data_IF_852883740908
#
_entry.id   IF_852883740908
#
_cell.length_a   1.000
_cell.length_b   1.000
_cell.length_c   1.000
_cell.angle_alpha   90.00
_cell.angle_beta   90.00
_cell.angle_gamma   90.00
#
_symmetry.space_group_name_H-M   'P 1'
#
loop_
_entity.id
_entity.type
_entity.pdbx_description
1 polymer ?
#
# COMPACT_ATOMS: atom_id res chain seq x y z
N UNK A 1 10.41 12.10 -1.46
CA UNK A 1 11.20 11.32 -0.61
C UNK A 1 11.56 10.05 -1.47
N UNK A 2 12.60 9.10 -1.41
CA UNK A 2 13.73 8.55 -2.58
C UNK A 2 13.20 6.63 -1.38
N UNK A 3 13.30 6.50 -0.65
CA UNK A 3 12.89 5.31 0.11
C UNK A 3 11.88 5.86 1.31
N UNK A 4 11.26 4.34 1.43
CA UNK A 4 10.51 4.31 2.97
C UNK A 4 10.71 2.65 2.84
N UNK A 5 10.86 3.04 5.18
CA UNK A 5 11.08 1.83 5.18
C UNK A 5 10.40 1.62 6.60
N UNK A 6 9.36 0.63 7.34
CA UNK A 6 8.73 0.16 9.10
C UNK A 6 9.87 -0.33 9.52
N UNK A 7 10.48 0.16 10.66
CA UNK A 7 11.20 -0.20 11.40
C UNK A 7 10.05 -1.50 12.59
N UNK A 8 11.15 -2.29 13.53
CA UNK A 8 10.78 -3.34 13.71
C UNK A 8 9.46 -2.40 15.48
N UNK A 9 10.03 -1.61 15.98
CA UNK A 9 9.12 -0.73 16.57
C UNK A 9 7.84 -0.33 15.65
N UNK A 10 7.62 -0.22 14.28
CA UNK A 10 6.52 0.16 13.72
C UNK A 10 6.42 1.66 13.38
N UNK A 11 7.58 2.27 13.83
CA UNK A 11 8.23 3.64 13.28
C UNK A 11 7.94 3.69 11.60
N UNK A 12 7.41 4.65 10.84
CA UNK A 12 7.59 4.95 9.52
C UNK A 12 8.93 5.77 9.66
N UNK A 13 9.66 5.57 8.68
CA UNK A 13 11.31 5.92 8.15
C UNK A 13 10.99 6.39 6.62
N UNK A 14 11.39 7.22 6.41
CA UNK A 14 11.56 8.19 5.15
C UNK A 14 12.89 8.49 4.98
N UNK A 15 13.60 8.38 3.86
CA UNK A 15 14.72 8.46 3.29
C UNK A 15 14.24 10.01 1.73
N UNK A 16 15.08 11.05 1.89
CA UNK A 16 14.97 11.95 1.43
C UNK A 16 16.78 12.61 0.99
N UNK A 17 16.05 13.97 0.16
CA UNK A 17 17.21 14.27 -0.48
C UNK A 17 17.84 15.70 0.35
N UNK A 18 16.99 15.48 1.75
CA UNK A 18 17.38 16.33 3.06
C UNK A 18 17.85 15.65 4.10
N UNK A 19 18.02 14.13 4.32
CA UNK A 19 18.34 13.60 5.54
C UNK A 19 16.82 12.21 5.20
N UNK A 20 17.24 11.99 6.85
CA UNK A 20 16.52 10.76 7.52
C UNK A 20 15.21 11.72 8.17
N UNK A 21 13.86 10.48 8.12
CA UNK A 21 12.75 11.13 8.99
C UNK A 21 12.29 10.16 9.56
N UNK A 22 11.70 9.90 11.03
CA UNK A 22 10.69 9.24 11.28
C UNK A 22 9.44 9.73 11.74
N UNK A 23 8.48 8.79 11.36
CA UNK A 23 6.98 9.01 11.75
C UNK A 23 6.53 8.29 12.83
N UNK A 24 5.86 9.20 13.65
CA UNK A 24 5.60 8.36 14.97
C UNK A 24 3.76 7.92 15.07
N UNK A 25 2.97 8.07 13.84
CA UNK A 25 1.68 8.46 13.46
C UNK A 25 1.05 9.60 14.17
N UNK A 26 1.89 10.53 14.36
CA UNK A 26 1.21 12.07 14.90
C UNK A 26 2.21 13.00 14.39
N UNK A 27 3.70 13.34 14.27
CA UNK A 27 4.56 13.69 14.21
C UNK A 27 5.70 13.08 13.53
N UNK A 28 6.58 13.76 12.38
CA UNK A 28 7.53 13.90 11.89
C UNK A 28 9.08 14.54 12.35
N UNK A 29 9.96 13.85 12.79
CA UNK A 29 11.32 14.24 13.74
C UNK A 29 12.22 13.82 12.02
N UNK A 30 13.00 14.87 11.97
CA UNK A 30 14.36 14.84 11.07
C UNK A 30 15.46 14.56 11.76
N UNK A 31 16.63 13.89 10.84
CA UNK A 31 17.78 13.97 10.94
C UNK A 31 18.72 13.83 10.32
N UNK A 32 19.68 14.43 10.29
CA UNK A 32 20.75 14.81 9.43
C UNK A 32 22.24 14.67 9.67
N UNK A 33 23.01 14.86 9.10
CA UNK A 33 24.49 14.89 9.62
C UNK A 33 25.10 16.06 9.50
N UNK A 34 25.52 16.73 10.49
CA UNK A 34 26.20 18.44 10.87
C UNK A 34 25.25 18.91 9.72
N UNK A 35 23.83 18.84 9.78
CA UNK A 35 22.87 19.59 9.17
C UNK A 35 23.03 19.88 7.68
N UNK A 36 24.10 19.16 6.93
CA UNK A 36 24.12 18.83 5.37
C UNK A 36 23.24 18.58 4.92
N UNK A 37 22.89 18.59 3.48
CA UNK A 37 22.27 17.73 2.96
C UNK A 37 22.79 16.53 2.85
N UNK A 38 21.97 15.72 2.79
CA UNK A 38 22.32 14.17 2.79
C UNK A 38 21.31 13.52 1.79
N UNK A 39 21.57 12.98 0.56
CA UNK A 39 20.36 11.94 0.39
C UNK A 39 20.75 10.97 0.58
N UNK A 40 19.32 10.31 0.89
CA UNK A 40 18.84 8.86 1.32
C UNK A 40 18.74 8.03 -0.09
N UNK A 41 19.49 7.14 -0.15
CA UNK A 41 18.89 6.13 -1.45
C UNK A 41 18.61 4.88 -0.97
N UNK A 42 18.24 4.35 -0.02
CA UNK A 42 18.49 2.91 0.97
C UNK A 42 17.97 3.29 2.58
N UNK A 43 17.46 1.85 2.74
CA UNK A 43 17.47 1.96 4.45
C UNK A 43 16.76 0.37 4.58
N UNK A 44 17.87 -0.03 5.64
CA UNK A 44 17.89 -1.82 6.08
C UNK A 44 17.78 -1.25 7.69
N UNK A 45 17.53 -2.85 8.40
CA UNK A 45 17.21 -2.41 9.65
C UNK A 45 18.01 -4.09 9.87
N UNK A 46 18.81 -3.97 11.51
CA UNK A 46 19.51 -5.03 12.19
C UNK A 46 18.82 -5.25 13.26
N UNK A 47 18.55 -6.57 13.88
CA UNK A 47 17.80 -6.68 15.05
C UNK A 47 18.42 -5.77 16.36
N UNK A 48 19.71 -5.04 16.56
CA UNK A 48 19.87 -4.39 17.47
C UNK A 48 19.59 -3.00 17.50
N UNK A 49 18.48 -2.58 16.85
CA UNK A 49 18.27 -0.95 16.67
C UNK A 49 18.74 -0.08 16.14
N UNK A 50 19.81 -1.01 15.02
CA UNK A 50 20.45 -0.33 13.78
C UNK A 50 19.81 0.23 12.82
N UNK A 51 19.59 1.21 12.25
CA UNK A 51 19.34 1.43 10.52
C UNK A 51 20.53 1.59 9.74
N UNK A 52 20.54 0.95 8.77
CA UNK A 52 21.95 1.37 7.68
C UNK A 52 21.52 2.15 7.05
N UNK A 53 21.82 2.99 6.45
CA UNK A 53 21.39 4.22 5.32
C UNK A 53 22.63 4.50 4.84
N UNK A 54 22.09 4.20 3.22
CA UNK A 54 22.87 4.42 2.42
C UNK A 54 22.56 5.79 1.95
N UNK A 55 23.58 6.49 1.81
CA UNK A 55 23.43 7.91 1.07
C UNK A 55 24.58 8.51 -0.48
N UNK A 56 24.17 9.26 -0.84
CA UNK A 56 24.84 10.03 -1.99
C UNK A 56 26.39 9.65 -1.48
N UNK A 57 26.35 9.86 -0.60
CA UNK A 57 28.19 9.73 -0.41
C UNK A 57 28.88 8.53 0.79
N UNK A 58 28.08 8.07 1.85
CA UNK A 58 28.63 7.21 2.52
C UNK A 58 27.34 5.87 3.24
N UNK A 59 27.98 4.77 3.61
CA UNK A 59 26.82 4.03 4.58
C UNK A 59 27.20 4.70 5.67
N UNK A 60 25.77 5.17 6.29
CA UNK A 60 26.29 5.23 7.96
C UNK A 60 25.16 4.19 8.19
N UNK A 61 25.65 4.41 9.84
CA UNK A 61 24.92 3.00 11.05
C UNK A 61 24.16 4.43 11.67
N UNK A 62 22.50 4.28 11.44
CA UNK A 62 21.93 5.27 12.58
C UNK A 62 21.28 4.29 13.64
N UNK A 63 21.82 4.96 14.93
CA UNK A 63 21.46 4.46 16.34
C UNK A 63 20.36 4.87 16.96
N UNK A 64 19.35 4.03 16.87
CA UNK A 64 17.90 4.49 16.92
C UNK A 64 17.84 4.34 18.38
N UNK A 65 18.52 4.51 19.71
CA UNK A 65 18.45 4.54 21.10
C UNK A 65 19.05 6.27 21.35
N UNK A 66 20.17 6.29 20.12
CA UNK A 66 21.49 7.12 20.59
C UNK A 66 20.13 8.80 19.81
N UNK A 67 20.23 8.57 18.51
CA UNK A 67 19.21 9.09 17.75
C UNK A 67 20.49 10.02 16.62
N UNK A 68 21.44 9.14 16.67
CA UNK A 68 22.34 9.84 15.69
C UNK A 68 23.37 8.90 14.85
N UNK A 69 24.24 9.50 13.70
CA UNK A 69 24.47 8.89 12.70
C UNK A 69 26.05 8.26 13.00
N UNK A 70 26.09 7.11 12.65
CA UNK A 70 27.40 6.34 13.07
C UNK A 70 28.45 6.30 11.71
N UNK A 71 29.38 6.87 11.31
CA UNK A 71 30.47 6.28 10.23
C UNK A 71 31.40 4.95 10.81
N UNK A 72 30.75 3.84 10.18
CA UNK A 72 31.49 2.34 10.50
C UNK A 72 33.07 2.82 10.15
N UNK A 73 33.93 2.16 10.63
CA UNK A 73 35.21 1.89 9.96
C UNK A 73 35.65 0.94 9.30
N UNK A 74 36.72 1.01 8.54
CA UNK A 74 36.85 -0.31 7.52
C UNK A 74 38.27 -0.63 8.34
N UNK A 75 38.74 -1.82 7.89
CA UNK A 75 39.66 -2.59 8.38
C UNK A 75 41.06 -2.10 7.51
N UNK A 76 40.36 -1.32 6.44
CA UNK A 76 41.75 -0.42 5.20
C UNK A 76 42.36 1.10 6.17
N UNK A 77 41.75 0.94 6.89
CA UNK A 77 41.46 2.68 7.93
C UNK A 77 40.71 3.57 7.23
N UNK A 78 40.26 3.33 6.05
CA UNK A 78 38.99 3.95 5.58
C UNK A 78 37.83 4.43 6.40
N UNK A 79 37.56 5.64 6.88
CA UNK A 79 36.55 6.30 7.79
C UNK A 79 34.82 6.08 7.20
N UNK A 80 35.23 5.65 5.79
CA UNK A 80 33.53 5.96 4.64
C UNK A 80 33.81 4.78 3.78
N UNK A 81 32.62 4.22 2.95
CA UNK A 81 32.72 3.77 1.79
C UNK A 81 31.43 4.24 0.77
N UNK A 82 31.23 4.53 -0.66
CA UNK A 82 30.23 4.71 -0.97
C UNK A 82 29.67 3.15 -1.89
N UNK A 83 28.01 3.02 -1.52
CA UNK A 83 27.67 1.69 -1.64
C UNK A 83 26.32 2.42 -2.24
N UNK A 84 26.23 1.80 -3.68
CA UNK A 84 25.11 1.81 -4.76
C UNK A 84 23.95 1.13 -3.91
N UNK A 85 23.90 -0.05 -3.65
CA UNK A 85 23.02 -1.34 -3.30
C UNK A 85 23.46 -1.62 -2.29
N UNK A 86 22.26 -2.59 -1.37
CA UNK A 86 22.96 -3.12 -0.13
C UNK A 86 22.17 -4.51 0.48
N UNK A 87 22.40 -5.60 0.99
CA UNK A 87 21.06 -6.62 1.66
C UNK A 87 21.72 -7.38 2.66
N UNK A 88 21.35 -7.01 3.67
CA UNK A 88 21.62 -7.71 5.13
C UNK A 88 21.22 -8.99 5.11
N UNK A 89 22.04 -10.40 5.60
CA UNK A 89 22.01 -11.46 5.67
C UNK A 89 22.21 -11.61 7.53
N UNK A 90 21.52 -12.49 8.15
CA UNK A 90 21.99 -12.64 9.77
C UNK A 90 22.40 -11.38 10.00
N UNK A 91 22.07 -10.46 10.37
CA UNK A 91 22.36 -9.06 10.99
C UNK A 91 23.96 -8.54 11.41
N UNK A 92 24.38 -9.73 10.49
CA UNK A 92 26.31 -9.58 10.81
C UNK A 92 26.75 -9.58 9.15
N UNK A 93 26.15 -9.57 8.17
CA UNK A 93 26.48 -9.84 7.27
C UNK A 93 26.04 -9.12 5.66
N UNK A 94 26.82 -8.31 5.49
CA UNK A 94 26.55 -6.95 4.57
C UNK A 94 27.00 -7.06 3.30
N UNK A 95 25.91 -7.63 1.88
CA UNK A 95 26.22 -7.67 0.69
C UNK A 95 26.00 -6.28 -0.17
N UNK A 96 26.81 -5.82 -0.68
CA UNK A 96 27.43 -4.30 -1.19
C UNK A 96 27.66 -4.32 -2.44
N UNK A 97 26.65 -3.52 -3.41
CA UNK A 97 27.66 -3.39 -3.95
C UNK A 97 28.12 -1.79 -4.35
N UNK A 98 29.44 -2.04 -4.98
CA UNK A 98 30.34 -0.87 -4.37
C UNK A 98 31.59 -0.57 -5.53
N UNK A 99 31.42 0.47 -6.54
CA UNK A 99 31.79 0.61 -7.49
C UNK A 99 31.96 -0.62 -8.90
N UNK A 100 30.53 -0.88 -8.73
CA UNK A 100 29.60 -2.10 -9.89
C UNK A 100 30.29 -3.60 -9.36
N UNK A 101 30.75 -3.61 -7.74
CA UNK A 101 31.27 -5.28 -7.99
C UNK A 101 30.29 -5.39 -6.55
N UNK A 102 30.50 -6.97 -6.28
CA UNK A 102 29.92 -7.01 -5.27
C UNK A 102 31.00 -7.46 -4.07
N UNK A 103 30.90 -7.04 -3.01
CA UNK A 103 31.46 -7.47 -1.63
C UNK A 103 30.87 -7.90 -0.89
N UNK A 104 31.07 -9.09 0.15
CA UNK A 104 30.81 -9.42 1.07
C UNK A 104 31.57 -8.72 2.30
N UNK A 105 30.75 -8.15 3.47
CA UNK A 105 31.32 -7.25 4.82
C UNK A 105 30.47 -8.32 5.55
N UNK A 106 31.00 -8.06 6.88
CA UNK A 106 31.55 -8.64 8.22
C UNK A 106 31.39 -7.53 9.41
N UNK A 107 30.06 -7.33 9.63
CA UNK A 107 29.88 -6.26 10.79
C UNK A 107 31.10 -6.62 12.44
N UNK A 108 31.25 -6.21 12.82
CA UNK A 108 31.66 -6.28 14.50
C UNK A 108 31.89 -5.41 15.09
N UNK A 109 31.65 -5.75 16.69
CA UNK A 109 31.63 -4.62 17.66
C UNK A 109 33.12 -4.15 18.42
N UNK A 110 33.49 -2.86 18.58
CA UNK A 110 34.72 -2.72 18.69
C UNK A 110 34.58 -1.79 20.38
N UNK A 111 35.30 -1.80 21.61
CA UNK A 111 35.42 -1.00 22.10
C UNK A 111 36.39 -0.35 22.15
N UNK A 112 36.35 1.20 22.10
CA UNK A 112 37.63 2.04 22.34
C UNK A 112 37.27 3.09 23.00
N UNK A 113 38.23 3.15 24.08
CA UNK A 113 38.12 4.17 25.06
C UNK A 113 36.72 4.17 25.83
N UNK A 114 36.10 3.32 26.15
CA UNK A 114 34.17 3.20 26.43
C UNK A 114 33.37 3.03 25.53
N UNK A 115 33.79 3.98 24.36
CA UNK A 115 32.72 3.98 23.19
C UNK A 115 32.56 2.76 22.03
N UNK A 116 31.53 2.23 21.96
CA UNK A 116 31.14 1.44 21.05
C UNK A 116 31.52 1.39 19.70
N UNK A 117 32.41 0.86 19.03
CA UNK A 117 32.41 1.65 17.61
C UNK A 117 31.97 0.38 16.89
N UNK A 118 31.72 0.51 15.47
CA UNK A 118 31.32 -0.04 14.56
C UNK A 118 32.64 -0.38 13.14
N UNK A 119 33.01 -1.89 13.38
CA UNK A 119 34.01 -2.22 12.23
C UNK A 119 33.49 -2.88 11.24
N UNK A 120 33.91 -2.83 9.73
CA UNK A 120 33.54 -3.71 8.98
C UNK A 120 34.66 -4.31 8.25
N UNK A 121 34.91 -5.62 7.97
CA UNK A 121 35.96 -6.20 7.40
C UNK A 121 34.99 -6.95 5.95
N UNK A 122 36.20 -6.83 5.46
CA UNK A 122 35.99 -7.81 4.27
C UNK A 122 36.11 -9.22 4.21
N UNK A 123 34.80 -9.65 4.41
CA UNK A 123 34.84 -11.34 3.98
C UNK A 123 35.14 -11.94 2.68
N UNK A 124 34.99 -11.37 1.77
CA UNK A 124 34.61 -12.05 0.77
C UNK A 124 34.73 -10.83 -0.88
N UNK A 125 35.83 -10.55 -1.36
CA UNK A 125 35.12 -9.74 -3.01
C UNK A 125 35.05 -11.29 -3.87
N UNK A 126 34.09 -10.93 -4.69
CA UNK A 126 33.79 -11.44 -5.73
C UNK A 126 33.78 -10.99 -6.97
N UNK A 127 35.10 -11.21 -7.95
CA UNK A 127 35.14 -10.49 -8.92
C UNK A 127 34.54 -11.47 -10.03
N UNK A 128 32.95 -10.37 -10.54
CA UNK A 128 32.76 -11.10 -11.29
C UNK A 128 32.97 -10.44 -13.10
N UNK A 129 33.19 -11.20 -13.95
CA UNK A 129 33.71 -11.43 -15.02
C UNK A 129 32.08 -11.01 -15.86
N UNK A 130 31.69 -9.06 -15.97
CA UNK A 130 31.00 -8.66 -16.56
C UNK A 130 30.90 -8.18 -17.49
N UNK A 131 30.17 -8.04 -18.86
CA UNK A 131 30.56 -7.55 -20.05
C UNK A 131 31.42 -6.31 -19.79
N UNK A 132 31.80 -5.77 -20.77
CA UNK A 132 32.34 -4.71 -20.74
C UNK A 132 31.61 -3.57 -20.90
N UNK A 133 31.81 -2.32 -19.47
CA UNK A 133 31.09 -1.48 -19.08
C UNK A 133 29.66 -1.96 -18.35
N UNK A 134 29.68 -3.46 -17.92
CA UNK A 134 28.61 -3.32 -16.84
C UNK A 134 28.55 -3.30 -15.72
N UNK A 135 27.59 -3.07 -15.20
CA UNK A 135 28.11 -2.74 -13.92
C UNK A 135 26.37 -2.79 -13.36
N UNK A 136 26.78 -3.81 -11.24
CA UNK A 136 25.49 -3.73 -11.07
C UNK A 136 25.53 -2.67 -10.40
N UNK A 137 23.81 -2.34 -10.57
CA UNK A 137 22.83 -1.74 -9.97
C UNK A 137 21.93 -1.87 -8.79
N UNK A 138 21.23 -3.14 -8.22
CA UNK A 138 20.67 -3.58 -7.35
C UNK A 138 20.98 -4.83 -6.70
N UNK A 139 20.11 -5.20 -5.80
CA UNK A 139 20.39 -6.68 -5.49
C UNK A 139 19.23 -7.06 -4.04
N UNK A 140 18.89 -8.02 -4.27
CA UNK A 140 18.29 -8.95 -3.17
C UNK A 140 18.13 -9.70 -2.61
N UNK A 141 17.89 -10.42 -1.93
CA UNK A 141 18.33 -11.92 -0.93
C UNK A 141 16.85 -12.67 -1.55
N UNK A 142 17.15 -13.76 -1.88
CA UNK A 142 15.86 -15.15 -1.68
C UNK A 142 15.47 -15.27 -0.19
N UNK A 143 13.84 -15.51 -0.37
CA UNK A 143 13.50 -15.77 0.79
C UNK A 143 13.96 -16.70 1.81
N UNK A 144 14.77 -17.88 1.34
CA UNK A 144 14.65 -18.38 2.29
C UNK A 144 16.61 -18.15 2.72
N UNK A 145 17.19 -17.03 2.22
CA UNK A 145 18.27 -16.63 2.70
C UNK A 145 19.94 -16.87 1.68
N UNK A 146 19.28 -17.94 0.70
CA UNK A 146 20.58 -19.06 0.01
C UNK A 146 20.57 -17.98 -1.24
N UNK A 147 20.10 -17.59 -2.34
CA UNK A 147 20.99 -16.23 -3.09
C UNK A 147 20.78 -15.03 -2.92
N UNK A 148 21.79 -14.44 -3.50
CA UNK A 148 21.70 -13.46 -3.97
C UNK A 148 20.36 -12.71 -5.51
N UNK A 149 19.77 -12.10 -5.63
CA UNK A 149 19.93 -11.98 -7.29
C UNK A 149 20.20 -10.59 -7.06
N UNK A 150 20.70 -10.13 -8.36
CA UNK A 150 21.56 -9.35 -8.65
C UNK A 150 21.47 -8.71 -9.90
N UNK A 151 20.99 -7.82 -10.50
CA UNK A 151 20.85 -6.75 -11.64
C UNK A 151 21.61 -5.54 -12.18
N UNK A 152 22.03 -5.92 -13.37
CA UNK A 152 22.91 -4.74 -14.02
C UNK A 152 22.35 -3.75 -14.73
N UNK A 153 23.30 -2.88 -15.55
CA UNK A 153 22.46 -1.98 -15.76
C UNK A 153 22.66 -2.02 -17.19
N UNK A 154 22.54 -3.54 -18.11
CA UNK A 154 22.86 -3.73 -19.03
C UNK A 154 21.69 -4.57 -19.23
N UNK A 155 20.95 -4.68 -18.14
CA UNK A 155 19.33 -5.55 -17.83
C UNK A 155 19.19 -7.29 -18.04
N UNK A 156 20.56 -7.40 -17.23
CA UNK A 156 20.96 -8.78 -16.75
C UNK A 156 20.52 -9.52 -15.08
N UNK A 157 19.99 -10.28 -14.91
CA UNK A 157 19.26 -10.82 -13.25
C UNK A 157 20.37 -11.80 -13.33
N UNK A 158 21.09 -11.96 -12.29
CA UNK A 158 22.24 -12.81 -11.96
C UNK A 158 21.68 -13.35 -10.70
N UNK A 159 21.45 -15.03 -11.05
CA UNK A 159 21.61 -15.68 -9.56
C UNK A 159 22.69 -15.92 -8.59
N UNK A 160 23.27 -15.39 -7.77
CA UNK A 160 24.04 -15.67 -6.63
C UNK A 160 24.28 -16.55 -5.26
N UNK A 161 24.78 -17.66 -6.01
CA UNK A 161 24.71 -18.68 -4.47
C UNK A 161 25.36 -18.29 -3.74
N UNK A 162 25.28 -18.07 -2.65
CA UNK A 162 25.96 -17.49 -1.58
C UNK A 162 26.79 -18.52 -0.66
N UNK A 163 26.53 -20.02 -0.82
CA UNK A 163 27.28 -21.05 -0.47
C UNK A 163 28.30 -21.25 -1.35
N UNK A 164 28.07 -21.47 -2.98
CA UNK A 164 29.38 -22.25 -3.83
C UNK A 164 29.80 -20.84 -4.18
N UNK A 165 29.64 -19.38 -3.48
CA UNK A 165 30.40 -18.11 -4.60
C UNK A 165 30.49 -17.72 -5.53
N UNK A 166 29.49 -18.42 -6.07
CA UNK A 166 29.04 -17.79 -7.87
C UNK A 166 28.33 -18.07 -7.93
N UNK A 167 27.74 -17.30 -9.32
CA UNK A 167 26.83 -17.04 -10.33
C UNK A 167 26.03 -18.65 -10.34
N UNK A 168 25.37 -19.03 -10.44
CA UNK A 168 24.21 -20.08 -11.25
C UNK A 168 23.81 -20.08 -12.06
N UNK A 169 22.71 -18.92 -12.51
CA UNK A 169 21.98 -18.64 -13.04
C UNK A 169 21.92 -16.89 -13.93
N UNK A 170 21.90 -17.24 -15.19
CA UNK A 170 21.66 -15.70 -15.56
C UNK A 170 20.51 -15.42 -16.27
N UNK A 171 19.77 -14.29 -16.66
CA UNK A 171 18.57 -14.16 -17.23
C UNK A 171 18.66 -12.44 -17.96
N UNK A 172 18.01 -12.22 -18.80
CA UNK A 172 17.86 -10.99 -19.56
C UNK A 172 16.66 -10.58 -18.74
N UNK A 173 15.68 -9.64 -17.77
CA UNK A 173 14.91 -8.95 -17.31
C UNK A 173 13.99 -7.92 -18.16
N UNK A 174 14.87 -7.69 -18.83
CA UNK A 174 14.01 -6.26 -19.83
C UNK A 174 14.76 -7.33 -21.69
N UNK A 175 13.23 -6.67 -22.39
CA UNK A 175 13.74 -6.56 -24.03
C UNK A 175 14.34 -5.43 -24.20
N UNK A 176 13.48 -4.51 -23.68
CA UNK A 176 14.49 -2.91 -23.63
C UNK A 176 15.93 -2.87 -23.04
N UNK A 177 16.64 -2.59 -24.63
CA UNK A 177 18.50 -3.06 -23.94
C UNK A 177 18.79 -1.76 -23.25
N UNK A 178 17.93 -0.13 -23.01
CA UNK A 178 18.18 0.92 -22.05
C UNK A 178 17.80 1.04 -20.93
N UNK A 179 16.79 -0.58 -20.73
CA UNK A 179 16.10 -0.51 -19.27
C UNK A 179 17.19 -0.51 -18.39
N UNK A 180 17.23 0.27 -17.76
CA UNK A 180 17.55 0.50 -15.85
C UNK A 180 17.20 0.28 -14.64
N UNK A 181 17.36 -0.92 -13.80
CA UNK A 181 16.84 -1.25 -12.81
C UNK A 181 16.25 -0.67 -11.93
N UNK A 182 15.75 0.00 -11.02
CA UNK A 182 15.19 1.12 -9.94
C UNK A 182 15.26 0.18 -8.59
N UNK A 183 14.38 -0.99 -8.68
CA UNK A 183 14.42 -1.86 -7.69
C UNK A 183 14.47 -3.02 -8.61
N UNK A 184 14.45 -4.43 -7.33
CA UNK A 184 14.56 -5.91 -7.22
C UNK A 184 13.75 -6.31 -5.87
N UNK A 185 12.44 -6.95 -6.03
CA UNK A 185 12.39 -7.59 -4.98
C UNK A 185 11.69 -8.96 -5.05
N UNK A 186 11.83 -9.78 -4.06
CA UNK A 186 11.88 -11.12 -4.01
C UNK A 186 10.44 -11.48 -3.49
N UNK A 187 9.46 -12.49 -4.06
CA UNK A 187 7.86 -12.78 -3.19
C UNK A 187 7.24 -13.82 -3.63
N UNK A 188 7.48 -14.64 -2.93
CA UNK A 188 6.96 -15.94 -3.78
C UNK A 188 7.79 -16.85 -3.95
N UNK A 189 7.44 -17.46 -5.55
CA UNK A 189 7.85 -18.04 -6.39
C UNK A 189 8.85 -17.21 -7.44
N UNK A 190 8.79 -15.50 -7.00
CA UNK A 190 8.59 -14.73 -8.21
C UNK A 190 9.79 -13.32 -7.81
N UNK A 191 10.63 -13.04 -8.85
CA UNK A 191 11.23 -11.78 -8.65
C UNK A 191 10.55 -10.59 -9.69
N UNK A 192 10.78 -9.64 -8.79
CA UNK A 192 9.84 -8.50 -9.89
C UNK A 192 11.14 -7.34 -9.64
N UNK A 193 11.29 -6.91 -10.82
CA UNK A 193 11.84 -5.70 -11.51
C UNK A 193 11.74 -4.94 -11.98
N UNK A 194 11.14 -3.55 -11.35
CA UNK A 194 11.24 -2.07 -12.12
C UNK A 194 12.15 -1.38 -12.27
N UNK A 195 12.10 -1.02 -13.57
CA UNK A 195 13.01 -0.36 -14.36
C UNK A 195 12.53 1.12 -15.11
N UNK A 196 13.81 1.76 -15.17
CA UNK A 196 13.31 3.10 -16.37
C UNK A 196 13.44 2.72 -17.41
N UNK A 197 11.79 3.05 -18.30
CA UNK A 197 11.99 2.74 -19.91
C UNK A 197 11.52 1.05 -20.03
N UNK A 198 11.54 0.67 -19.48
CA UNK A 198 11.75 -0.91 -18.96
C UNK A 198 9.93 -1.27 -18.89
N UNK A 199 9.90 -0.65 -18.13
CA UNK A 199 8.40 -0.80 -16.96
C UNK A 199 8.97 -2.08 -15.98
N UNK A 200 7.94 -2.46 -15.77
CA UNK A 200 7.63 -4.03 -14.41
C UNK A 200 8.01 -5.49 -15.31
N UNK A 201 8.81 -5.92 -14.62
CA UNK A 201 9.04 -7.17 -15.24
C UNK A 201 8.53 -8.49 -13.77
N UNK A 202 8.22 -9.48 -14.10
CA UNK A 202 8.13 -10.51 -13.18
C UNK A 202 8.30 -11.48 -13.33
N UNK A 203 9.61 -12.27 -12.83
CA UNK A 203 10.27 -13.58 -13.81
C UNK A 203 9.99 -14.58 -12.58
N UNK A 204 9.10 -15.80 -13.04
CA UNK A 204 8.82 -17.07 -12.06
C UNK A 204 10.28 -17.73 -11.80
N UNK A 205 10.58 -17.89 -10.83
CA UNK A 205 12.05 -18.51 -10.30
C UNK A 205 12.21 -19.84 -11.11
N UNK A 206 11.08 -21.14 -10.68
CA UNK A 206 11.19 -22.23 -10.62
C UNK A 206 11.63 -22.27 -12.50
N UNK A 207 10.49 -21.96 -13.32
CA UNK A 207 10.51 -22.45 -14.68
C UNK A 207 11.52 -21.31 -15.49
N UNK A 208 12.12 -20.05 -15.38
CA UNK A 208 12.61 -18.71 -15.71
C UNK A 208 11.52 -18.32 -16.75
N UNK A 209 10.20 -18.33 -17.02
CA UNK A 209 9.48 -17.21 -17.46
C UNK A 209 9.65 -16.22 -16.83
N UNK A 210 9.14 -14.84 -17.73
CA UNK A 210 9.23 -13.63 -16.96
C UNK A 210 7.52 -13.11 -18.19
N UNK A 211 6.73 -12.43 -17.16
CA UNK A 211 5.91 -11.35 -17.59
C UNK A 211 6.56 -10.23 -18.18
N UNK A 212 5.99 -9.62 -18.75
CA UNK A 212 6.40 -8.06 -19.05
C UNK A 212 5.42 -7.25 -18.68
N UNK A 213 5.54 -5.78 -17.87
CA UNK A 213 4.63 -4.82 -17.49
C UNK A 213 5.13 -4.26 -18.22
N UNK A 214 3.97 -3.07 -19.70
CA UNK A 214 4.93 -2.23 -20.13
C UNK A 214 4.03 -1.00 -20.21
N UNK A 215 4.12 0.26 -20.52
CA UNK A 215 3.81 1.19 -20.88
C UNK A 215 2.95 1.31 -22.11
N UNK A 216 1.84 1.40 -22.72
CA UNK A 216 1.48 1.69 -23.97
C UNK A 216 -0.09 2.44 -24.22
N UNK A 217 0.88 3.49 -25.00
CA UNK A 217 -0.55 4.50 -25.23
C UNK A 217 -1.78 3.84 -25.53
N UNK A 218 -1.59 3.39 -26.97
CA UNK A 218 -3.14 2.40 -27.30
C UNK A 218 -3.75 1.56 -26.12
N UNK A 219 -2.80 0.74 -25.15
CA UNK A 219 -3.78 0.20 -24.49
C UNK A 219 -3.99 0.52 -22.94
N UNK A 220 -5.20 1.42 -23.26
CA UNK A 220 -5.92 2.22 -21.99
C UNK A 220 -6.69 0.88 -20.92
N UNK A 221 -6.70 -0.40 -21.03
CA UNK A 221 -6.55 -1.53 -20.30
C UNK A 221 -5.92 -2.49 -20.09
N UNK A 222 -5.08 -2.53 -20.08
CA UNK A 222 -3.59 -3.66 -19.71
C UNK A 222 -2.17 -2.94 -19.36
N UNK A 223 -2.09 -1.90 -19.10
CA UNK A 223 -1.33 -1.06 -19.18
C UNK A 223 -0.29 -0.18 -18.22
N UNK A 224 0.66 -0.30 -17.61
CA UNK A 224 1.10 0.61 -17.02
C UNK A 224 0.93 2.05 -17.09
N UNK A 225 1.37 2.95 -15.71
CA UNK A 225 0.88 4.23 -16.13
C UNK A 225 1.61 5.25 -16.47
N UNK A 226 3.01 4.74 -16.70
CA UNK A 226 4.25 5.06 -17.61
C UNK A 226 5.18 4.05 -17.78
N UNK A 227 6.24 4.25 -18.80
CA UNK A 227 7.05 3.79 -19.16
C UNK A 227 8.32 3.33 -17.51
N UNK A 228 8.52 4.25 -17.00
CA UNK A 228 9.05 4.26 -15.64
C UNK A 228 8.91 3.99 -14.79
N UNK A 229 9.35 2.33 -13.93
CA UNK A 229 8.69 1.77 -13.13
C UNK A 229 9.98 2.37 -11.55
N UNK A 230 9.10 2.27 -10.75
CA UNK A 230 10.05 2.71 -9.66
C UNK A 230 10.30 1.94 -8.20
N UNK A 231 9.16 1.21 -7.95
CA UNK A 231 9.11 -0.34 -7.22
C UNK A 231 7.78 -1.10 -7.63
N UNK A 232 8.08 -2.28 -7.12
CA UNK A 232 6.45 -3.29 -6.89
C UNK A 232 6.62 -3.52 -5.16
N UNK A 233 5.22 -3.15 -5.10
CA UNK A 233 4.97 -4.17 -3.36
C UNK A 233 3.93 -4.98 -3.60
N UNK A 234 4.01 -6.45 -2.91
CA UNK A 234 2.68 -7.23 -2.65
C UNK A 234 1.28 -6.63 -1.87
N UNK A 235 0.65 -6.69 -2.24
CA UNK A 235 -0.38 -6.42 -1.63
C UNK A 235 -1.47 -8.10 -0.76
N UNK A 236 -2.20 -7.78 0.29
CA UNK A 236 -2.11 -9.03 1.20
C UNK A 236 -3.61 -10.19 0.01
N UNK A 237 -3.85 -9.74 -0.74
CA UNK A 237 -4.66 -10.15 -2.30
C UNK A 237 -4.43 -11.19 -3.08
N UNK A 238 -3.03 -10.95 -3.56
CA UNK A 238 -2.54 -11.58 -4.47
C UNK A 238 -2.38 -10.68 -5.23
N UNK A 239 -2.69 -9.41 -5.07
CA UNK A 239 -2.46 -8.36 -5.83
C UNK A 239 -1.19 -7.14 -5.75
N UNK A 240 -0.51 -6.87 -6.59
CA UNK A 240 0.75 -5.87 -6.52
C UNK A 240 0.43 -4.64 -7.11
N UNK A 241 0.83 -3.29 -6.64
CA UNK A 241 0.97 -2.05 -6.96
C UNK A 241 2.28 -1.77 -7.06
N UNK A 242 2.30 -1.44 -8.64
CA UNK A 242 3.81 -1.04 -9.55
C UNK A 242 3.20 0.72 -9.47
N UNK A 243 4.46 1.21 -8.88
CA UNK A 243 4.84 2.87 -8.70
C UNK A 243 5.19 3.68 -10.09
N UNK A 244 4.88 4.06 -10.58
CA UNK A 244 5.66 4.91 -11.81
C UNK A 244 5.89 6.08 -11.82
N UNK A 245 6.62 6.50 -12.82
CA UNK A 245 6.96 8.01 -12.84
C UNK A 245 5.63 8.94 -12.64
N UNK A 246 4.33 8.52 -13.60
CA UNK A 246 2.83 9.22 -13.63
C UNK A 246 1.83 8.16 -13.12
N UNK A 247 1.68 7.85 -11.67
CA UNK A 247 0.80 7.37 -11.10
C UNK A 247 1.33 6.16 -10.66
N UNK A 248 0.57 4.76 -10.32
CA UNK A 248 0.51 3.98 -9.84
C UNK A 248 -0.34 3.00 -11.07
N UNK A 249 -0.09 1.69 -10.98
CA UNK A 249 -0.65 0.40 -11.58
C UNK A 249 -0.88 -0.41 -10.66
N UNK A 250 -2.27 -1.17 -10.45
CA UNK A 250 -3.00 -2.13 -9.89
C UNK A 250 -2.40 -3.19 -10.89
N UNK A 251 -1.88 -4.54 -10.70
CA UNK A 251 -1.88 -5.52 -11.18
C UNK A 251 -2.65 -6.87 -10.60
N UNK A 252 -3.44 -7.05 -11.11
CA UNK A 252 -4.33 -8.10 -10.46
C UNK A 252 -4.69 -9.34 -10.42
N UNK A 253 -5.13 -10.35 -10.37
CA UNK A 253 -5.13 -12.04 -10.79
C UNK A 253 -5.83 -11.78 -11.93
N UNK A 254 -6.38 -12.37 -13.18
CA UNK A 254 -7.54 -12.10 -13.82
C UNK A 254 -8.03 -13.39 -13.31
N UNK A 255 -9.29 -13.19 -13.49
CA UNK A 255 -10.48 -13.74 -13.06
C UNK A 255 -10.84 -15.34 -14.12
N UNK A 256 -10.19 -15.49 -14.82
CA UNK A 256 -9.91 -16.88 -15.80
C UNK A 256 -8.37 -17.39 -15.75
N UNK A 257 -8.25 -16.93 -15.30
CA UNK A 257 -6.06 -17.36 -14.82
C UNK A 257 -5.74 -16.86 -13.82
N UNK A 258 -5.51 -17.05 -12.86
CA UNK A 258 -5.24 -16.34 -11.49
C UNK A 258 -3.17 -16.07 -11.80
N UNK A 259 -2.80 -17.15 -12.54
CA UNK A 259 -1.36 -17.03 -12.75
C UNK A 259 -1.00 -15.99 -13.80
N UNK A 260 -1.94 -15.09 -14.24
CA UNK A 260 -1.52 -13.84 -14.61
C UNK A 260 -2.65 -12.95 -14.28
N UNK A 261 -1.70 -11.57 -14.20
CA UNK A 261 -1.92 -10.22 -14.03
C UNK A 261 -2.59 -9.31 -14.97
N UNK A 262 -3.69 -8.82 -14.75
CA UNK A 262 -4.14 -8.03 -15.21
C UNK A 262 -3.69 -6.63 -14.77
N UNK A 263 -3.08 -5.54 -15.49
CA UNK A 263 -2.76 -4.17 -15.23
C UNK A 263 -4.05 -2.85 -15.53
N UNK A 264 -3.79 -2.53 -14.31
CA UNK A 264 -5.32 -1.40 -14.67
C UNK A 264 -4.63 -0.32 -13.79
N UNK A 265 -3.96 1.17 -14.78
CA UNK A 265 -3.69 2.33 -14.27
C UNK A 265 -4.39 2.82 -13.97
N UNK A 266 -3.43 3.97 -12.66
CA UNK A 266 -4.17 5.08 -11.77
C UNK A 266 -3.35 6.19 -12.43
N UNK A 267 -3.40 6.97 -13.21
CA UNK A 267 -2.74 8.10 -13.44
C UNK A 267 -2.76 9.63 -12.44
N UNK A 268 -1.89 10.07 -12.34
CA UNK A 268 -1.85 11.17 -11.21
C UNK A 268 -3.45 12.36 -11.46
N UNK A 269 -3.31 12.35 -12.56
CA UNK A 269 -4.76 13.49 -13.23
C UNK A 269 -6.04 12.51 -12.38
N UNK A 270 -5.86 11.63 -12.27
CA UNK A 270 -7.40 11.21 -12.01
C UNK A 270 -7.33 10.90 -10.27
N UNK A 271 -6.28 11.03 -9.47
CA UNK A 271 -6.36 11.00 -7.88
C UNK A 271 -5.85 12.46 -7.09
N UNK A 272 -5.80 13.39 -8.22
CA UNK A 272 -4.82 14.81 -7.52
C UNK A 272 -5.11 16.47 -8.29
N UNK A 273 -6.52 16.18 -8.91
CA UNK A 273 -7.89 17.57 -8.97
C UNK A 273 -7.85 18.19 -7.86
N UNK A 274 -7.43 17.76 -6.83
CA UNK A 274 -7.19 18.76 -5.39
C UNK A 274 -6.43 19.49 -5.27
N UNK A 275 -4.81 19.24 -5.61
CA UNK A 275 -3.60 20.15 -5.03
C UNK A 275 -2.64 19.95 -6.85
N UNK A 276 -2.61 21.21 -6.97
CA UNK A 276 -1.58 21.39 -8.58
C UNK A 276 -0.18 21.15 -8.22
N UNK A 277 0.21 20.06 -7.83
CA UNK A 277 1.33 19.19 -7.41
C UNK A 277 2.00 18.24 -8.28
N UNK A 278 2.74 18.45 -8.69
CA UNK A 278 3.16 17.51 -10.25
C UNK A 278 3.75 16.58 -8.93
N UNK A 279 2.79 15.38 -8.85
CA UNK A 279 3.43 14.71 -7.56
C UNK A 279 4.37 13.08 -8.71
N UNK A 280 5.44 13.07 -8.71
CA UNK A 280 6.26 11.99 -9.52
C UNK A 280 6.07 10.98 -8.47
N UNK A 281 5.86 9.87 -8.44
CA UNK A 281 5.55 8.87 -7.81
C UNK A 281 7.05 7.94 -7.59
N UNK A 282 8.01 7.99 -6.67
CA UNK A 282 9.61 7.23 -6.71
C UNK A 282 9.56 6.60 -6.09
N UNK A 283 9.07 6.04 -4.84
CA UNK A 283 8.98 5.15 -3.87
C UNK A 283 7.75 4.49 -3.41
N UNK A 284 7.69 3.07 -2.87
CA UNK A 284 6.78 2.38 -2.26
C UNK A 284 7.60 1.61 -1.73
N UNK A 285 5.92 1.62 -0.63
CA UNK A 285 6.16 0.87 1.11
C UNK A 285 4.81 0.52 0.88
N UNK A 286 4.87 -1.33 1.66
CA UNK A 286 3.44 -1.53 2.03
C UNK A 286 4.06 -2.32 3.53
N UNK A 287 3.02 -1.41 4.60
CA UNK A 287 3.15 -1.45 5.69
C UNK A 287 2.49 -2.66 6.39
N UNK A 288 3.42 -3.62 7.84
CA UNK A 288 2.15 -4.54 8.46
C UNK A 288 1.14 -4.01 8.89
N UNK A 289 0.72 -3.12 9.33
CA UNK A 289 -0.69 -2.51 9.13
C UNK A 289 -1.41 -2.31 7.71
N UNK A 290 -1.54 -2.77 6.49
CA UNK A 290 -1.91 -2.58 5.40
C UNK A 290 -2.21 -1.29 4.35
N UNK A 291 -1.34 -0.77 5.17
CA UNK A 291 -1.56 0.92 4.89
C UNK A 291 -0.17 0.99 3.49
N UNK A 292 -0.25 1.39 2.59
CA UNK A 292 -0.07 1.89 1.35
C UNK A 292 0.72 3.44 1.53
N UNK A 293 2.23 2.99 1.17
CA UNK A 293 3.03 4.64 1.78
C UNK A 293 3.52 4.84 -0.03
N UNK A 294 3.46 5.64 -0.33
CA UNK A 294 4.04 6.30 -2.07
C UNK A 294 5.04 7.38 -1.31
N UNK A 295 6.36 7.47 -1.64
CA UNK A 295 6.55 8.71 -1.58
C UNK A 295 6.91 9.58 -3.03
N UNK A 296 7.11 10.51 -2.95
CA UNK A 296 6.96 11.38 -4.26
C UNK A 296 8.54 12.41 -4.72
N UNK A 297 8.21 12.73 -5.54
CA UNK A 297 9.55 13.79 -5.98
C UNK A 297 9.00 15.22 -6.03
N UNK A 298 8.84 15.86 -4.74
CA UNK A 298 8.18 17.19 -4.48
C UNK A 298 6.90 17.37 -3.67
N UNK A 299 6.06 16.28 -3.88
CA UNK A 299 4.83 15.99 -3.44
C UNK A 299 4.76 15.68 -2.07
N UNK A 300 6.04 15.44 -1.43
CA UNK A 300 6.02 14.70 0.20
C UNK A 300 5.87 13.11 -0.36
N UNK A 301 4.92 12.68 1.07
CA UNK A 301 4.51 11.24 0.62
C UNK A 301 2.77 11.14 0.68
N UNK A 302 2.24 10.45 0.10
CA UNK A 302 0.75 10.04 -0.17
C UNK A 302 0.60 8.87 0.38
N UNK A 303 -0.68 8.18 1.38
CA UNK A 303 -0.61 6.46 2.04
C UNK A 303 -2.15 6.79 1.43
N UNK A 304 -2.37 5.18 1.51
CA UNK A 304 -3.66 4.94 1.59
C UNK A 304 -4.20 3.41 2.74
N UNK A 305 -4.92 3.98 3.01
CA UNK A 305 -5.36 2.49 3.54
C UNK A 305 -6.26 1.89 2.96
N UNK A 306 -5.92 0.15 2.65
CA UNK A 306 -7.25 -0.26 2.05
C UNK A 306 -8.30 -0.92 2.75
N UNK A 307 -7.43 -0.73 4.40
CA UNK A 307 -8.69 -1.39 5.02
C UNK A 307 -9.95 -0.50 5.63
N UNK A 308 -9.79 1.24 5.57
CA UNK A 308 -10.42 1.96 5.12
C UNK A 308 -11.79 1.74 4.22
N UNK A 309 -13.23 0.68 4.95
CA UNK A 309 -13.93 0.62 3.65
C UNK A 309 -14.44 1.35 2.66
N UNK A 310 -13.92 1.30 1.34
CA UNK A 310 -14.44 1.94 -0.06
C UNK A 310 -15.71 3.03 0.55
N UNK A 311 -15.92 4.36 1.62
CA UNK A 311 -17.18 4.69 1.10
C UNK A 311 -17.40 5.32 -0.55
N UNK A 312 -18.61 4.24 -1.07
CA UNK A 312 -19.14 4.73 -1.60
C UNK A 312 -20.21 6.03 -1.81
N UNK A 313 -19.90 6.86 -2.46
CA UNK A 313 -20.71 8.81 -2.34
C UNK A 313 -21.65 8.48 -3.34
N UNK A 314 -22.72 8.06 -2.64
CA UNK A 314 -24.10 8.13 -3.51
C UNK A 314 -24.57 9.76 -3.42
N UNK A 315 -24.47 10.16 -5.10
CA UNK A 315 -24.55 11.43 -5.25
C UNK A 315 -26.61 11.32 -5.83
N UNK A 316 -27.21 11.59 -4.51
CA UNK A 316 -29.09 12.54 -5.59
C UNK A 316 -28.67 13.92 -5.73
N UNK A 317 -29.82 13.57 -7.39
CA UNK A 317 -30.09 14.95 -7.88
C UNK A 317 -31.05 15.64 -7.37
N UNK A 318 -31.54 15.07 -6.24
CA UNK A 318 -32.21 16.37 -5.33
C UNK A 318 -31.29 16.04 -3.98
N UNK A 319 -31.02 17.41 -3.38
CA UNK A 319 -30.80 17.22 -1.98
C UNK A 319 -30.66 16.56 -0.80
N UNK A 320 -30.57 15.12 -0.90
CA UNK A 320 -31.70 14.14 -0.33
C UNK A 320 -30.62 13.55 0.95
N UNK A 321 -30.96 14.19 2.16
CA UNK A 321 -30.42 13.95 3.07
C UNK A 321 -30.52 12.65 3.75
N UNK A 322 -29.80 11.62 3.75
CA UNK A 322 -30.08 10.36 4.59
C UNK A 322 -29.68 10.13 5.94
N UNK A 323 -31.11 9.55 6.60
CA UNK A 323 -31.33 9.74 7.85
C UNK A 323 -30.98 8.51 8.82
N UNK A 324 -31.60 7.37 7.85
CA UNK A 324 -31.55 6.07 8.17
C UNK A 324 -30.75 5.02 6.77
N UNK A 325 -30.16 3.58 7.39
CA UNK A 325 -29.62 2.66 6.44
C UNK A 325 -30.32 1.35 7.16
N UNK A 326 -30.64 0.33 6.33
CA UNK A 326 -31.06 -1.10 6.66
C UNK A 326 -30.62 -1.85 5.33
N UNK A 327 -29.80 -2.99 5.36
CA UNK A 327 -29.31 -4.23 4.55
C UNK A 327 -30.15 -4.84 4.83
N UNK A 328 -31.23 -5.54 3.36
CA UNK A 328 -31.87 -6.41 3.46
C UNK A 328 -31.33 -7.88 3.51
N UNK A 329 -32.16 -8.70 3.28
CA UNK A 329 -31.52 -10.14 3.34
C UNK A 329 -30.59 -10.79 2.05
N UNK A 330 -31.05 -10.17 1.04
CA UNK A 330 -30.20 -10.43 -0.04
C UNK A 330 -29.32 -9.48 -0.32
N UNK A 331 -29.01 -8.44 0.53
CA UNK A 331 -27.72 -7.36 0.63
C UNK A 331 -28.05 -6.48 -0.15
N UNK A 332 -29.07 -5.91 -1.08
CA UNK A 332 -29.95 -4.34 -1.04
C UNK A 332 -29.49 -3.13 -0.02
N UNK A 333 -29.24 -2.75 -0.34
CA UNK A 333 -29.38 -1.49 0.67
C UNK A 333 -30.49 -0.91 0.83
N UNK A 334 -31.12 -0.17 2.22
CA UNK A 334 -32.53 0.27 2.15
C UNK A 334 -32.09 1.82 2.67
N UNK A 335 -32.33 2.91 2.21
CA UNK A 335 -32.20 4.35 3.04
C UNK A 335 -33.69 4.83 3.46
N UNK A 336 -33.76 5.73 4.54
CA UNK A 336 -34.61 6.87 4.88
C UNK A 336 -33.89 7.92 4.47
N UNK A 337 -34.92 8.82 4.26
CA UNK A 337 -34.64 9.97 3.55
C UNK A 337 -35.29 11.29 3.75
N UNK A 338 -34.59 12.42 4.28
CA UNK A 338 -35.48 13.51 4.18
C UNK A 338 -36.75 14.21 3.69
N UNK A 339 -36.40 14.02 2.00
CA UNK A 339 -37.06 14.02 1.30
C UNK A 339 -38.00 13.02 0.18
N UNK A 340 -37.47 12.11 0.05
CA UNK A 340 -38.28 10.72 -1.24
C UNK A 340 -38.31 9.75 -0.07
N UNK A 341 -38.48 9.70 1.15
CA UNK A 341 -39.17 8.89 1.90
C UNK A 341 -38.08 7.63 2.15
N UNK A 342 -39.05 6.36 1.68
CA UNK A 342 -37.76 4.77 1.61
C UNK A 342 -36.88 4.91 0.22
N UNK A 343 -35.90 4.75 0.26
CA UNK A 343 -35.20 4.29 -1.37
C UNK A 343 -35.04 2.97 -1.17
N UNK A 344 -34.85 2.45 -2.27
CA UNK A 344 -33.98 0.82 -2.06
C UNK A 344 -33.01 0.46 -3.27
N UNK A 345 -31.97 0.06 -3.42
CA UNK A 345 -30.50 -0.32 -4.36
C UNK A 345 -31.07 -0.82 -5.23
N UNK A 346 -31.35 -0.75 -6.69
CA UNK A 346 -31.42 -1.53 -7.94
C UNK A 346 -30.83 -2.86 -7.80
N UNK A 347 -29.91 -3.51 -6.65
CA UNK A 347 -28.99 -4.58 -6.75
C UNK A 347 -28.13 -4.65 -5.91
N UNK A 348 -28.24 -5.85 -4.89
CA UNK A 348 -26.65 -6.25 -3.91
C UNK A 348 -25.97 -5.35 -3.37
N UNK A 349 -25.70 -4.91 -2.63
CA UNK A 349 -23.91 -4.26 -2.38
C UNK A 349 -23.27 -5.18 -2.94
N UNK A 350 -22.17 -4.66 -4.00
CA UNK A 350 -21.08 -5.26 -4.16
C UNK A 350 -19.81 -4.67 -4.02
N UNK A 351 -18.67 -4.52 -4.02
CA UNK A 351 -17.50 -3.81 -3.93
C UNK A 351 -17.03 -2.77 -4.70
N UNK A 352 -17.48 -3.65 -6.04
CA UNK A 352 -16.85 -3.11 -7.60
C UNK A 352 -17.77 -2.33 -8.15
N UNK A 353 -19.47 -2.47 -7.62
CA UNK A 353 -20.28 -1.61 -8.21
C UNK A 353 -20.66 -0.33 -8.32
N UNK A 354 -21.38 0.45 -8.73
CA UNK A 354 -22.12 1.71 -8.27
C UNK A 354 -23.71 1.33 -7.82
N UNK A 355 -24.01 1.97 -6.92
CA UNK A 355 -25.59 1.43 -6.77
C UNK A 355 -26.12 2.39 -7.30
N UNK A 356 -27.62 2.30 -7.56
CA UNK A 356 -28.74 2.87 -8.08
C UNK A 356 -29.47 3.23 -6.84
N UNK A 357 -30.79 4.10 -6.48
CA UNK A 357 -31.16 3.78 -5.12
C UNK A 357 -32.33 4.54 -6.26
N UNK A 358 -34.27 3.65 -5.76
CA UNK A 358 -34.97 4.27 -6.50
C UNK A 358 -36.03 4.54 -5.28
N UNK A 359 -37.06 5.19 -5.35
CA UNK A 359 -37.81 5.31 -4.09
C UNK A 359 -38.97 3.80 -4.30
N UNK A 360 -38.95 3.21 -3.50
CA UNK A 360 -40.23 2.00 -2.84
C UNK A 360 -40.98 3.21 -1.79
N UNK A 361 -42.71 2.09 -1.87
CA UNK A 361 -43.42 1.89 -0.90
C UNK A 361 -43.65 3.93 -1.30
N UNK A 362 -45.48 3.90 -0.98
CA UNK A 362 -46.25 4.60 -1.01
C UNK A 362 -46.08 6.11 0.03
N UNK A 363 -45.01 6.39 0.34
CA UNK A 363 -44.53 6.91 1.48
C UNK A 363 -43.62 8.46 0.87
N UNK A 364 -43.77 8.60 -0.43
CA UNK A 364 -43.12 9.51 -0.95
C UNK A 364 -43.18 10.64 0.00
N UNK A 365 -42.25 11.65 0.16
CA UNK A 365 -41.90 12.93 0.52
C UNK A 365 -42.08 12.85 2.28
N UNK A 366 -42.75 11.76 2.69
CA UNK A 366 -42.70 11.75 4.47
C UNK A 366 -40.94 11.71 4.69
N UNK A 367 -40.32 12.12 5.53
CA UNK A 367 -39.13 12.34 6.31
C UNK A 367 -38.95 10.95 7.09
N UNK A 368 -38.16 9.75 6.92
CA UNK A 368 -38.09 8.72 7.58
C UNK A 368 -36.62 8.69 8.84
N UNK A 369 -36.68 8.64 9.63
CA UNK A 369 -35.43 9.24 10.18
C UNK A 369 -34.50 7.92 10.56
N UNK A 370 -35.26 6.76 10.86
CA UNK A 370 -34.47 5.56 11.34
C UNK A 370 -34.73 4.23 10.57
N UNK A 371 -34.26 3.77 10.92
CA UNK A 371 -34.60 1.57 10.35
C UNK A 371 -33.78 0.55 11.28
N UNK A 372 -34.36 -0.18 11.41
CA UNK A 372 -34.17 -1.72 12.16
C UNK A 372 -34.55 -2.95 11.25
N UNK A 373 -34.00 -3.90 11.27
CA UNK A 373 -34.18 -5.22 10.97
C UNK A 373 -34.66 -6.10 12.55
N UNK A 374 -36.25 -6.89 11.57
CA UNK A 374 -36.36 -7.94 12.81
C UNK A 374 -36.04 -9.29 12.70
N UNK A 375 -35.91 -10.42 12.98
CA UNK A 375 -35.37 -11.51 12.94
C UNK A 375 -35.98 -12.41 12.10
N UNK A 376 -37.46 -12.15 11.13
CA UNK A 376 -37.90 -12.49 10.15
C UNK A 376 -37.43 -11.80 8.66
N UNK A 377 -36.38 -10.78 8.73
CA UNK A 377 -35.64 -9.94 7.78
C UNK A 377 -36.65 -8.76 7.37
N UNK A 378 -37.93 -8.56 7.84
CA UNK A 378 -38.95 -7.81 8.13
C UNK A 378 -37.96 -6.62 8.14
N UNK A 379 -38.36 -5.54 7.39
CA UNK A 379 -37.51 -4.09 7.70
C UNK A 379 -38.62 -3.43 8.18
N UNK A 380 -38.00 -2.53 9.11
CA UNK A 380 -38.95 -1.55 9.99
C UNK A 380 -38.14 0.18 9.70
N UNK A 381 -39.29 0.39 9.37
CA UNK A 381 -38.91 2.33 9.20
C UNK A 381 -39.42 3.05 10.26
N UNK A 382 -39.02 4.12 10.86
CA UNK A 382 -39.64 5.42 12.06
C UNK A 382 -39.99 7.06 10.98
N UNK A 383 -40.81 7.44 10.64
CA UNK A 383 -41.15 8.47 10.12
C UNK A 383 -41.44 9.57 10.81
N UNK A 384 -41.72 10.68 10.35
CA UNK A 384 -41.98 12.07 11.04
C UNK A 384 -43.13 11.93 11.26
N UNK A 385 -44.02 11.42 10.53
CA UNK A 385 -45.65 11.22 11.13
C UNK A 385 -46.06 10.51 12.33
N UNK A 386 -44.93 10.14 12.85
CA UNK A 386 -45.19 9.03 14.43
C UNK A 386 -45.89 7.87 13.47
N UNK A 387 -45.47 7.26 12.37
CA UNK A 387 -45.62 5.79 11.82
C UNK A 387 -44.77 4.78 11.78
N UNK A 388 -44.90 3.56 12.48
CA UNK A 388 -44.12 2.51 11.98
C UNK A 388 -44.27 2.12 10.92
N UNK A 389 -43.36 1.72 9.95
CA UNK A 389 -43.18 1.53 8.24
C UNK A 389 -42.63 0.02 8.83
N UNK A 390 -43.61 -1.06 8.55
CA UNK A 390 -43.10 -2.17 8.18
C UNK A 390 -42.71 -2.87 6.51
N UNK A 391 -41.84 -3.04 5.82
CA UNK A 391 -41.87 -3.97 4.80
C UNK A 391 -41.74 -5.46 5.39
N UNK A 392 -43.09 -5.89 4.63
CA UNK A 392 -43.20 -7.25 5.30
C UNK A 392 -42.47 -7.95 3.99
N UNK A 393 -41.49 -8.76 4.10
CA UNK A 393 -40.80 -9.55 3.39
C UNK A 393 -41.54 -10.73 2.54
N UNK A 394 -42.39 -11.78 3.19
CA UNK A 394 -43.01 -12.99 2.94
C UNK A 394 -43.96 -12.13 2.24
N UNK A 395 -44.90 -11.68 2.05
CA UNK A 395 -46.08 -10.86 1.20
C UNK A 395 -45.39 -9.25 0.53
N UNK A 396 -44.14 -9.11 0.41
CA UNK A 396 -43.72 -8.49 -0.49
C UNK A 396 -44.35 -6.42 -0.73
N UNK A 397 -45.13 -6.43 0.55
CA UNK A 397 -46.10 -5.02 0.75
C UNK A 397 -45.32 -4.51 1.99
N UNK A 398 -45.88 -3.34 2.08
CA UNK A 398 -45.72 -2.31 3.22
C UNK A 398 -46.61 -2.10 3.98
N UNK A 399 -46.93 -2.19 5.34
CA UNK A 399 -47.46 -1.90 6.30
C UNK A 399 -47.09 -0.66 6.70
N UNK A 400 -48.32 0.33 7.30
CA UNK A 400 -48.26 1.41 8.65
C UNK A 400 -48.67 0.83 9.68
N UNK A 401 -48.15 0.82 11.21
CA UNK A 401 -48.67 1.26 12.07
C UNK A 401 -48.59 2.68 13.27
N UNK A 402 -49.48 3.23 13.12
CA UNK A 402 -49.79 4.61 13.60
C UNK A 402 -49.35 4.24 15.31
N UNK A 403 -48.01 4.92 15.80
CA UNK A 403 -48.13 4.80 17.18
C UNK A 403 -48.98 5.97 18.11
N UNK A 404 -49.44 4.43 18.94
CA UNK A 404 -50.80 5.20 19.97
C UNK A 404 -49.80 5.11 21.18
N UNK A 405 -50.65 6.24 22.08
CA UNK A 405 -50.33 5.91 23.97
C UNK A 405 -51.50 6.51 24.24
N UNK A 406 -51.86 5.53 25.10
CA UNK A 406 -53.00 6.15 26.18
C UNK A 406 -54.29 6.19 25.02
N UNK A 407 -54.70 5.56 24.31
CA UNK A 407 -55.52 5.64 23.07
C UNK A 407 -55.68 6.86 22.21
N UNK A 408 -54.49 7.77 22.26
CA UNK A 408 -54.45 8.82 21.14
C UNK A 408 -53.00 8.71 20.60
N UNK A 409 -53.24 9.28 19.50
CA UNK A 409 -52.13 8.98 17.97
C UNK A 409 -51.04 9.79 18.80
N UNK A 410 -49.41 9.16 18.95
CA UNK A 410 -48.59 10.07 18.65
C UNK A 410 -48.21 10.93 17.23
N UNK A 411 -48.22 11.97 17.90
CA UNK A 411 -47.96 13.31 16.77
C UNK A 411 -46.46 13.77 16.87
N UNK A 412 -45.71 13.06 16.80
CA UNK A 412 -44.16 12.99 17.27
C UNK A 412 -43.35 12.21 16.08
N UNK A 413 -42.33 13.21 15.93
CA UNK A 413 -40.91 11.96 15.03
C UNK A 413 -40.53 10.93 15.39
N UNK A 414 -40.46 9.74 15.05
CA UNK A 414 -39.97 8.38 15.36
C UNK A 414 -38.48 9.10 14.96
N UNK A 415 -37.67 8.77 16.07
CA UNK A 415 -36.31 8.96 16.16
C UNK A 415 -35.21 8.53 16.17
N UNK A 416 -35.34 7.17 16.23
CA UNK A 416 -34.69 6.24 16.73
C UNK A 416 -35.64 4.84 17.08
N UNK A 417 -35.10 3.80 16.67
CA UNK A 417 -35.70 2.15 16.89
C UNK A 417 -34.88 0.88 16.76
N UNK A 418 -34.63 0.72 18.01
CA UNK A 418 -34.31 -0.51 18.55
C UNK A 418 -35.28 -1.83 18.51
N UNK A 419 -34.94 -3.23 18.33
CA UNK A 419 -35.77 -4.80 18.81
C UNK A 419 -34.61 -5.36 19.86
N UNK A 420 -34.99 -5.10 20.82
CA UNK A 420 -33.96 -6.61 21.90
C UNK A 420 -33.97 -8.14 21.73
N UNK A 421 -33.58 -8.64 22.17
CA UNK A 421 -33.58 -9.93 22.41
C UNK A 421 -34.69 -10.76 22.56
N UNK A 422 -35.50 -9.77 23.41
CA UNK A 422 -36.64 -10.39 23.20
C UNK A 422 -37.98 -10.61 23.08
N UNK A 423 -37.61 -10.09 21.34
CA UNK A 423 -38.30 -9.12 20.08
C UNK A 423 -39.16 -8.08 20.52
N UNK A 424 -39.23 -6.73 21.48
CA UNK A 424 -39.55 -5.94 21.93
C UNK A 424 -39.04 -4.96 21.13
N UNK A 425 -40.06 -3.90 20.68
CA UNK A 425 -39.70 -2.87 20.34
C UNK A 425 -39.61 -1.49 20.85
N UNK A 426 -38.05 -1.03 20.73
CA UNK A 426 -37.77 0.24 21.61
C UNK A 426 -38.07 1.46 20.54
N UNK A 427 -39.21 2.41 21.30
CA UNK A 427 -39.45 3.50 20.18
C UNK A 427 -39.04 4.67 20.39
N UNK A 428 -38.33 5.17 20.18
CA UNK A 428 -37.93 6.80 20.48
C UNK A 428 -38.52 7.78 19.91
N UNK A 429 -39.23 9.15 20.42
CA UNK A 429 -40.01 9.74 19.45
C UNK A 429 -39.25 11.12 20.23
N UNK A 430 -39.56 12.22 19.12
CA UNK A 430 -39.14 13.20 19.25
C UNK A 430 -39.83 14.15 20.64
N UNK A 431 -40.45 13.60 20.85
CA UNK A 431 -41.48 14.05 22.51
C UNK A 431 -41.23 13.37 23.38
N UNK A 432 -39.78 12.54 23.78
CA UNK A 432 -39.64 11.58 24.90
C UNK A 432 -39.94 9.58 24.60
#
# INVERSE_FOLDING_TARGET
ITCIYQDQDRFMWFGSTNGLSRYDGKQIRNFSVDNARMYVSDIKETSDDKLWVITNEYLYCFDRRKEKFVLPSFQDGKKAISVSAMEITGDSLFWIVKGGQLQCLKRHYKLVKGDLQIEMTVEAGYPFFLDEGESFSNLCASQDGHFLYLVTDKGNLLFFDKIAGKVVRKFKYSINPSANATTIMSEGEYIWISSIVGGVTRLHIPTGKSDYYQYNEDARLSSLSHSDAYGVVALDNDSYIAVTWNGYTLLAPEENDPSKLSATPYTNTSFLQYRNVETRMISVYYDKEGILWIGTRGGGIVYFDFRQHSYMQYHSKKHNEISAQVADKDGRIWLGTYHEGIMRSDQPYAKSRPLNFSPVGNQKEVPVFCATKDSCSNLWFGNASGNLICYDWSSDSFHIYPLNYLGKKVNSYIVALMIDTRYRFWVCTSAG
#
